data_IF_155049420140
#
_entry.id   IF_155049420140
#
_cell.length_a   1.000
_cell.length_b   1.000
_cell.length_c   1.000
_cell.angle_alpha   90.00
_cell.angle_beta   90.00
_cell.angle_gamma   90.00
#
_symmetry.space_group_name_H-M   'P 1'
#
loop_
_entity.id
_entity.type
_entity.pdbx_description
1 polymer ?
#
# COMPACT_ATOMS: atom_id res chain seq x y z
N UNK A 1 58.00 30.52 -20.84
CA UNK A 1 58.69 31.28 -19.53
C UNK A 1 58.66 30.73 -18.75
N UNK A 2 59.38 30.06 -17.60
CA UNK A 2 59.22 29.51 -16.36
C UNK A 2 58.91 30.75 -15.12
N UNK A 3 57.87 30.14 -14.45
CA UNK A 3 57.86 31.22 -12.98
C UNK A 3 58.15 30.21 -11.93
N UNK A 4 59.25 30.82 -11.34
CA UNK A 4 60.18 29.88 -10.03
C UNK A 4 59.27 30.26 -8.94
N UNK A 5 59.04 29.17 -7.95
CA UNK A 5 58.66 29.02 -6.83
C UNK A 5 59.31 29.30 -5.64
N UNK A 6 59.43 30.30 -4.64
CA UNK A 6 59.99 31.14 -3.37
C UNK A 6 59.55 29.79 -2.54
N UNK A 7 60.25 29.22 -2.03
CA UNK A 7 59.54 28.64 -0.40
C UNK A 7 60.52 29.58 0.85
N UNK A 8 59.85 29.97 1.52
CA UNK A 8 59.91 30.82 2.46
C UNK A 8 59.82 30.08 3.76
N UNK A 9 61.08 29.58 4.31
CA UNK A 9 61.58 28.87 5.58
C UNK A 9 61.88 29.67 6.83
N UNK A 10 60.40 29.53 7.73
CA UNK A 10 60.32 29.71 8.82
C UNK A 10 61.18 29.23 10.38
N UNK A 11 62.28 29.45 10.69
CA UNK A 11 62.06 28.93 12.01
C UNK A 11 61.76 29.93 13.68
N UNK A 12 61.19 28.61 14.22
CA UNK A 12 60.81 29.40 15.33
C UNK A 12 61.49 28.67 16.61
N UNK A 13 61.90 29.34 17.38
CA UNK A 13 62.90 28.90 18.37
C UNK A 13 61.60 28.75 19.30
N UNK A 14 61.47 27.04 20.16
CA UNK A 14 61.06 27.30 21.33
C UNK A 14 61.96 27.78 22.49
N UNK A 15 61.34 28.57 23.53
CA UNK A 15 61.76 28.74 24.76
C UNK A 15 60.57 27.85 25.77
N UNK A 16 61.71 26.84 26.63
CA UNK A 16 60.29 26.11 27.58
C UNK A 16 60.68 27.06 28.75
N UNK A 17 59.34 27.06 29.02
CA UNK A 17 59.01 27.21 30.66
C UNK A 17 58.43 26.06 31.17
N UNK A 18 58.70 25.63 32.12
CA UNK A 18 58.60 24.41 32.75
C UNK A 18 57.09 25.33 34.02
N UNK A 19 55.97 24.83 33.83
CA UNK A 19 54.79 24.58 34.61
C UNK A 19 54.06 23.17 35.40
N UNK A 20 54.60 23.36 36.85
CA UNK A 20 53.95 22.37 37.67
C UNK A 20 52.48 22.14 37.18
N UNK A 21 52.74 20.26 37.67
CA UNK A 21 50.91 19.82 37.07
C UNK A 21 50.15 20.15 38.28
N UNK A 22 49.27 20.72 37.33
CA UNK A 22 47.80 21.00 38.14
C UNK A 22 46.40 19.59 38.38
N UNK A 23 46.27 19.34 38.99
CA UNK A 23 45.16 17.99 39.32
C UNK A 23 44.22 18.43 38.71
N UNK A 24 43.68 17.36 37.88
CA UNK A 24 42.47 17.34 37.04
C UNK A 24 41.43 17.29 38.10
N UNK A 25 40.17 18.22 37.79
CA UNK A 25 39.65 18.43 38.76
C UNK A 25 38.36 17.19 38.19
N UNK A 26 38.03 16.24 39.71
CA UNK A 26 37.04 15.59 39.62
C UNK A 26 36.33 15.34 39.03
N UNK A 27 35.52 14.66 37.75
CA UNK A 27 33.84 14.87 37.24
C UNK A 27 33.35 14.19 38.39
N UNK A 28 31.53 14.80 38.67
CA UNK A 28 30.84 14.51 39.04
C UNK A 28 30.03 13.04 38.13
N UNK A 29 29.59 11.97 39.22
CA UNK A 29 28.84 10.85 38.16
C UNK A 29 27.80 11.61 37.36
N UNK A 30 28.23 11.74 35.82
CA UNK A 30 26.63 12.26 35.30
C UNK A 30 25.41 11.66 35.60
N UNK A 31 23.79 12.28 35.31
CA UNK A 31 23.03 11.38 35.56
C UNK A 31 22.62 10.11 34.78
N UNK A 32 22.13 9.16 36.13
CA UNK A 32 21.98 7.29 35.33
C UNK A 32 21.23 7.92 34.17
N UNK A 33 21.29 8.01 32.92
CA UNK A 33 20.23 7.49 31.95
C UNK A 33 19.51 6.51 32.62
N UNK A 34 17.99 7.07 32.40
CA UNK A 34 16.96 5.88 32.97
C UNK A 34 16.48 5.45 31.75
N UNK A 35 16.56 4.19 31.17
CA UNK A 35 15.99 3.74 30.00
C UNK A 35 14.63 3.52 30.36
N UNK A 36 14.09 3.80 29.24
CA UNK A 36 12.93 4.08 28.81
C UNK A 36 12.11 2.68 28.59
N UNK A 37 11.01 2.23 29.49
CA UNK A 37 10.02 1.28 29.40
C UNK A 37 10.27 0.96 28.24
N UNK A 38 10.87 -0.69 27.67
CA UNK A 38 10.40 -0.98 26.15
C UNK A 38 8.77 -1.18 26.06
N UNK A 39 8.66 -0.66 24.58
CA UNK A 39 7.27 -0.78 24.16
C UNK A 39 6.81 -2.10 24.54
N UNK A 40 5.45 -2.30 25.12
CA UNK A 40 5.16 -4.13 24.47
C UNK A 40 5.66 -4.79 23.39
N UNK A 41 6.24 -5.30 23.56
CA UNK A 41 6.08 -6.76 22.32
C UNK A 41 4.90 -7.22 22.53
N UNK A 42 4.32 -6.32 20.95
CA UNK A 42 2.77 -6.98 20.34
C UNK A 42 2.77 -8.42 20.38
N UNK A 43 1.56 -9.09 20.52
CA UNK A 43 1.91 -10.61 20.36
C UNK A 43 2.54 -10.95 18.90
N UNK A 44 3.19 -11.98 18.82
CA UNK A 44 3.69 -12.69 17.57
C UNK A 44 2.51 -13.31 16.86
N UNK A 45 1.62 -12.55 16.12
CA UNK A 45 0.59 -13.58 15.60
C UNK A 45 1.12 -13.75 14.41
N UNK A 46 1.11 -15.42 14.00
CA UNK A 46 1.89 -16.16 12.68
C UNK A 46 0.57 -15.94 11.53
N UNK A 47 1.18 -15.21 10.72
CA UNK A 47 0.11 -14.72 9.54
C UNK A 47 -0.06 -16.17 8.94
N UNK A 48 -0.90 -16.31 7.92
CA UNK A 48 -1.16 -17.86 7.34
C UNK A 48 0.10 -17.06 5.83
N UNK A 49 0.79 -18.57 5.30
CA UNK A 49 1.28 -17.95 4.02
C UNK A 49 0.80 -17.02 3.10
N UNK A 50 1.82 -15.80 2.55
CA UNK A 50 1.48 -15.02 2.02
C UNK A 50 0.35 -13.78 2.40
N UNK A 51 0.39 -14.15 3.37
CA UNK A 51 -0.84 -13.06 3.78
C UNK A 51 0.14 -12.20 4.83
N UNK A 52 -0.64 -10.59 5.00
CA UNK A 52 0.48 -9.30 5.82
C UNK A 52 -0.95 -9.44 7.29
N UNK A 53 -0.24 -9.54 8.57
CA UNK A 53 -1.32 -8.94 9.53
C UNK A 53 -1.40 -7.80 9.73
N UNK A 54 -2.05 -6.86 9.79
CA UNK A 54 -2.79 -5.58 9.81
C UNK A 54 -3.22 -5.28 11.47
N UNK A 55 -2.14 -5.04 12.43
CA UNK A 55 -3.21 -4.95 13.85
C UNK A 55 -4.10 -3.86 14.04
N UNK A 56 -4.85 -4.51 14.84
CA UNK A 56 -6.34 -3.86 15.27
C UNK A 56 -5.66 -2.29 15.94
N UNK A 57 -7.05 -1.55 15.68
CA UNK A 57 -6.89 0.30 16.06
C UNK A 57 -7.17 1.12 15.12
N UNK A 58 -7.35 2.18 15.62
CA UNK A 58 -7.66 3.24 14.99
C UNK A 58 -6.85 3.59 13.66
N UNK A 59 -7.55 4.15 12.60
CA UNK A 59 -6.83 5.25 11.64
C UNK A 59 -8.03 6.76 11.56
N UNK A 60 -7.21 7.04 10.17
CA UNK A 60 -8.23 8.61 9.72
C UNK A 60 -8.34 7.48 8.26
N UNK A 61 -9.68 7.32 8.36
CA UNK A 61 -10.05 7.53 6.87
C UNK A 61 -10.62 8.32 6.14
N UNK A 62 -10.43 8.19 4.69
CA UNK A 62 -10.50 9.12 3.48
C UNK A 62 -9.38 10.45 3.64
N UNK A 63 -10.16 11.73 2.43
CA UNK A 63 -8.97 12.23 1.88
C UNK A 63 -8.38 13.17 3.56
N UNK A 64 -7.26 13.43 3.41
CA UNK A 64 -6.69 14.45 4.32
C UNK A 64 -6.26 15.61 3.23
N UNK A 65 -6.82 16.89 3.11
CA UNK A 65 -6.50 17.74 2.56
C UNK A 65 -4.68 17.90 2.68
N UNK A 66 -4.03 17.77 3.53
CA UNK A 66 -2.81 18.45 4.17
C UNK A 66 -2.08 17.13 3.47
N UNK A 67 -2.15 15.60 3.19
CA UNK A 67 -1.51 14.58 3.14
C UNK A 67 -2.45 14.16 1.96
N UNK A 68 -2.33 14.84 0.33
CA UNK A 68 -3.25 13.97 -0.73
C UNK A 68 -2.58 14.56 -1.87
N UNK A 69 -1.21 13.87 -1.92
CA UNK A 69 -0.47 14.04 -2.87
C UNK A 69 -0.86 16.03 -3.65
N UNK A 70 -1.10 16.84 -2.97
CA UNK A 70 -1.66 18.58 -3.66
C UNK A 70 -2.86 18.10 -4.42
N UNK A 71 -3.11 17.29 -4.41
CA UNK A 71 -4.46 17.15 -4.82
C UNK A 71 -5.72 17.80 -4.27
N UNK A 72 -6.60 18.41 -4.63
CA UNK A 72 -8.13 18.29 -3.96
C UNK A 72 -8.92 17.05 -3.67
N UNK A 73 -9.48 17.21 -2.45
CA UNK A 73 -10.50 16.22 -2.24
C UNK A 73 -11.65 16.55 -2.61
N UNK A 74 -12.30 15.21 -2.92
CA UNK A 74 -13.37 14.86 -3.71
C UNK A 74 -14.56 14.50 -2.94
N UNK A 75 -15.93 14.67 -3.47
CA UNK A 75 -16.77 14.82 -2.20
C UNK A 75 -16.74 13.18 -1.32
N UNK A 76 -16.72 12.26 -2.60
CA UNK A 76 -16.96 10.80 -1.64
C UNK A 76 -15.77 10.42 -0.98
N UNK A 77 -14.48 10.82 -0.96
CA UNK A 77 -13.37 10.64 -0.12
C UNK A 77 -13.68 11.09 1.58
N UNK A 78 -14.68 12.55 1.77
CA UNK A 78 -15.14 13.42 2.69
C UNK A 78 -15.96 12.71 3.48
N UNK A 79 -16.16 13.09 4.85
CA UNK A 79 -15.44 13.44 5.31
C UNK A 79 -14.35 12.93 5.40
N UNK A 80 -13.17 13.16 6.16
CA UNK A 80 -12.01 12.21 6.79
C UNK A 80 -12.69 11.81 8.32
N UNK A 81 -12.50 10.54 8.59
CA UNK A 81 -13.56 10.11 10.33
C UNK A 81 -12.45 9.27 10.21
N UNK A 82 -12.66 9.19 11.64
CA UNK A 82 -11.89 8.08 12.55
C UNK A 82 -12.62 6.89 12.16
N UNK A 83 -11.34 5.58 12.16
CA UNK A 83 -12.26 3.80 12.06
C UNK A 83 -11.20 2.98 12.96
N UNK A 84 -12.26 2.30 13.68
CA UNK A 84 -11.45 1.68 14.03
C UNK A 84 -11.83 -0.37 14.07
N UNK A 85 -10.71 -0.35 13.50
CA UNK A 85 -10.50 -2.07 12.71
C UNK A 85 -9.97 -2.77 14.00
N UNK A 86 -10.55 -4.30 13.93
CA UNK A 86 -10.08 -5.36 14.73
C UNK A 86 -8.71 -5.74 13.87
N UNK A 87 -7.94 -6.46 14.18
CA UNK A 87 -6.66 -7.04 13.53
C UNK A 87 -7.07 -8.27 12.64
N UNK A 88 -6.70 -8.19 11.43
CA UNK A 88 -7.32 -8.82 10.09
C UNK A 88 -5.53 -9.34 9.36
N UNK A 89 -5.65 -10.39 8.37
CA UNK A 89 -4.59 -10.69 7.27
C UNK A 89 -5.55 -9.78 6.47
N UNK A 90 -4.59 -9.54 5.68
CA UNK A 90 -4.41 -9.51 4.08
C UNK A 90 -4.00 -10.23 3.26
N UNK A 91 -4.13 -10.25 1.99
CA UNK A 91 -3.18 -10.94 0.94
C UNK A 91 -1.98 -9.78 0.73
N UNK A 92 -0.92 -10.22 0.86
CA UNK A 92 0.64 -9.63 0.84
C UNK A 92 0.40 -8.80 -1.12
N UNK A 93 -0.22 -9.66 -1.99
CA UNK A 93 0.06 -9.20 -3.34
C UNK A 93 -1.64 -9.13 -3.89
N UNK A 94 -1.42 -8.94 -5.24
CA UNK A 94 -3.03 -9.38 -5.81
C UNK A 94 -3.25 -11.22 -6.02
N UNK A 95 -4.66 -11.38 -5.77
CA UNK A 95 -4.91 -12.41 -6.72
C UNK A 95 -4.15 -12.66 -8.03
N UNK A 96 -3.51 -14.01 -8.20
CA UNK A 96 -2.34 -14.27 -9.49
C UNK A 96 -3.68 -14.80 -10.41
N UNK A 97 -3.16 -15.11 -11.74
CA UNK A 97 -3.72 -16.05 -12.91
C UNK A 97 -3.56 -17.37 -12.48
N UNK A 98 -2.75 -17.98 -11.79
CA UNK A 98 -1.78 -18.75 -11.44
C UNK A 98 -2.61 -19.60 -10.25
N UNK A 99 -2.91 -18.59 -9.41
CA UNK A 99 -3.75 -19.04 -8.06
C UNK A 99 -5.32 -19.08 -8.70
N UNK A 100 -5.90 -17.53 -9.87
CA UNK A 100 -7.11 -18.12 -9.98
C UNK A 100 -7.50 -19.61 -10.55
N UNK A 101 -6.33 -19.66 -11.57
CA UNK A 101 -6.45 -20.88 -12.38
C UNK A 101 -6.77 -22.36 -12.11
N UNK A 102 -6.22 -22.60 -9.64
CA UNK A 102 -6.15 -23.58 -9.30
C UNK A 102 -7.81 -23.60 -8.59
N UNK A 103 -8.22 -22.34 -8.83
CA UNK A 103 -10.04 -22.19 -7.94
C UNK A 103 -10.85 -22.79 -9.11
N UNK A 104 -10.65 -22.59 -10.42
CA UNK A 104 -11.58 -23.05 -11.68
C UNK A 104 -11.30 -24.59 -11.50
N UNK A 105 -9.75 -25.17 -11.41
CA UNK A 105 -9.59 -26.40 -12.03
C UNK A 105 -10.31 -27.47 -10.23
N UNK A 106 -10.78 -26.61 -9.53
CA UNK A 106 -11.40 -27.26 -8.29
C UNK A 106 -12.86 -26.65 -8.37
N UNK A 107 -13.32 -26.32 -9.32
CA UNK A 107 -14.72 -26.00 -9.69
C UNK A 107 -15.28 -25.28 -8.78
N UNK A 108 -14.64 -23.86 -8.02
CA UNK A 108 -14.48 -23.51 -7.09
C UNK A 108 -14.80 -21.71 -7.89
N UNK A 109 -14.34 -21.32 -8.94
CA UNK A 109 -14.39 -20.10 -9.74
C UNK A 109 -14.58 -20.76 -11.50
N UNK A 110 -15.78 -19.53 -11.89
CA UNK A 110 -15.95 -19.21 -13.48
C UNK A 110 -14.47 -18.80 -13.52
N UNK A 111 -14.88 -19.06 -15.13
CA UNK A 111 -13.29 -18.56 -15.93
C UNK A 111 -13.43 -16.78 -16.00
N UNK A 112 -12.59 -16.31 -16.17
CA UNK A 112 -12.86 -14.47 -16.87
C UNK A 112 -13.16 -14.43 -17.61
N UNK A 113 -14.10 -13.03 -17.70
CA UNK A 113 -14.87 -13.00 -19.12
C UNK A 113 -14.02 -13.19 -20.22
N UNK A 114 -12.59 -12.71 -20.11
CA UNK A 114 -11.54 -12.51 -21.44
C UNK A 114 -10.08 -13.46 -20.63
N UNK A 115 -9.71 -13.72 -21.57
CA UNK A 115 -8.41 -14.55 -21.53
C UNK A 115 -7.15 -13.65 -22.16
N UNK A 116 -7.39 -12.51 -22.93
CA UNK A 116 -6.66 -11.79 -23.01
C UNK A 116 -6.14 -10.29 -22.04
N UNK A 117 -5.03 -9.53 -22.17
CA UNK A 117 -5.01 -8.15 -21.56
C UNK A 117 -5.34 -7.00 -22.26
N UNK A 118 -4.54 -5.86 -22.10
CA UNK A 118 -4.04 -4.42 -23.09
C UNK A 118 -3.73 -4.80 -24.70
N UNK A 119 -2.95 -5.49 -23.70
CA UNK A 119 -1.58 -5.88 -25.29
C UNK A 119 -1.22 -7.08 -24.91
N UNK A 120 -1.49 -8.37 -24.39
CA UNK A 120 -1.49 -9.61 -24.52
C UNK A 120 -2.58 -10.30 -25.00
N UNK A 121 -2.43 -11.09 -26.29
CA UNK A 121 -3.73 -11.58 -27.10
C UNK A 121 -3.68 -12.98 -26.13
N UNK A 122 -2.81 -13.78 -25.44
CA UNK A 122 -3.04 -14.59 -24.63
C UNK A 122 -2.48 -14.37 -23.49
N UNK A 123 -3.01 -14.19 -22.12
CA UNK A 123 -2.95 -13.96 -20.92
C UNK A 123 -3.34 -14.98 -19.85
N UNK A 124 -4.39 -15.19 -19.86
CA UNK A 124 -5.01 -15.62 -18.32
C UNK A 124 -4.15 -17.63 -18.19
N UNK A 125 -3.81 -17.79 -19.43
CA UNK A 125 -3.88 -19.43 -19.45
C UNK A 125 -2.13 -19.55 -19.72
N UNK A 126 -1.16 -18.41 -20.21
CA UNK A 126 0.00 -18.18 -20.47
C UNK A 126 0.93 -18.41 -19.07
N UNK A 127 1.53 -19.20 -19.08
CA UNK A 127 2.49 -19.99 -18.01
C UNK A 127 3.34 -18.45 -17.90
N UNK A 128 4.08 -17.40 -18.99
CA UNK A 128 4.45 -16.21 -18.89
C UNK A 128 4.57 -15.37 -17.79
N UNK A 129 2.79 -15.84 -17.84
CA UNK A 129 1.99 -14.71 -16.66
C UNK A 129 1.25 -15.11 -15.65
N UNK A 130 1.49 -16.39 -15.18
CA UNK A 130 1.18 -17.27 -13.89
C UNK A 130 1.60 -16.13 -12.69
N UNK A 131 2.41 -15.18 -12.61
CA UNK A 131 1.79 -14.32 -11.16
C UNK A 131 1.33 -12.72 -11.45
N UNK A 132 0.91 -12.45 -12.96
CA UNK A 132 0.52 -11.37 -13.05
C UNK A 132 -1.03 -11.70 -12.23
N UNK A 133 -1.73 -10.31 -12.12
CA UNK A 133 -3.19 -10.29 -11.15
C UNK A 133 -4.28 -10.84 -12.18
N UNK A 134 -4.42 -11.82 -11.93
CA UNK A 134 -6.06 -11.90 -12.71
C UNK A 134 -7.22 -10.42 -12.93
N UNK A 135 -7.86 -10.65 -14.35
CA UNK A 135 -8.01 -9.25 -15.04
C UNK A 135 -9.32 -9.84 -15.09
N UNK A 136 -10.40 -8.67 -15.94
CA UNK A 136 -11.50 -9.19 -16.56
C UNK A 136 -12.27 -10.58 -15.67
N UNK A 137 -12.35 -10.25 -14.27
CA UNK A 137 -13.20 -10.82 -13.04
C UNK A 137 -14.09 -9.96 -12.51
N UNK A 138 -15.60 -10.23 -11.88
CA UNK A 138 -16.72 -9.67 -11.75
C UNK A 138 -16.65 -9.33 -10.12
N UNK A 139 -17.27 -8.72 -9.43
CA UNK A 139 -17.12 -8.50 -8.10
C UNK A 139 -17.40 -9.83 -7.23
N UNK A 140 -18.24 -10.76 -8.35
CA UNK A 140 -18.85 -12.21 -7.67
C UNK A 140 -17.61 -13.20 -7.80
N UNK A 141 -16.64 -13.11 -9.32
CA UNK A 141 -16.26 -13.84 -9.03
C UNK A 141 -14.80 -13.90 -8.25
N UNK A 142 -14.69 -12.44 -7.52
CA UNK A 142 -13.48 -11.90 -6.25
C UNK A 142 -13.96 -12.60 -5.66
N UNK A 143 -15.22 -12.72 -4.83
CA UNK A 143 -16.46 -13.05 -3.61
C UNK A 143 -15.70 -14.26 -3.81
N UNK A 144 -16.61 -15.51 -4.81
CA UNK A 144 -16.55 -16.62 -4.88
C UNK A 144 -14.98 -17.67 -4.59
N UNK A 145 -13.58 -16.95 -5.49
CA UNK A 145 -12.69 -16.97 -5.43
C UNK A 145 -12.21 -16.64 -3.75
N UNK A 146 -12.54 -15.74 -3.18
CA UNK A 146 -12.23 -15.72 -1.32
C UNK A 146 -12.42 -16.44 -0.93
N UNK A 147 -13.66 -16.73 -0.96
CA UNK A 147 -14.62 -17.61 -0.13
C UNK A 147 -14.13 -19.22 -0.39
N UNK A 148 -13.52 -19.67 -1.41
CA UNK A 148 -13.28 -21.11 -1.44
C UNK A 148 -11.90 -21.14 -1.50
N UNK A 149 -11.23 -20.00 -1.03
CA UNK A 149 -9.91 -20.00 -0.71
C UNK A 149 -9.96 -19.58 1.29
N UNK A 150 -11.36 -20.25 1.67
CA UNK A 150 -11.48 -19.83 3.14
C UNK A 150 -11.19 -18.47 3.67
N UNK A 151 -11.13 -17.69 2.81
CA UNK A 151 -10.82 -16.10 3.05
C UNK A 151 -12.28 -15.29 2.69
N UNK A 152 -12.33 -13.93 2.80
CA UNK A 152 -13.52 -12.91 2.03
C UNK A 152 -12.67 -11.75 1.39
N UNK A 153 -13.19 -11.15 0.52
CA UNK A 153 -12.95 -9.87 0.16
C UNK A 153 -12.83 -9.10 1.59
N UNK A 154 -11.84 -8.15 1.72
CA UNK A 154 -11.50 -6.71 2.19
C UNK A 154 -12.48 -6.07 2.48
N UNK A 155 -12.73 -5.04 3.19
CA UNK A 155 -13.91 -4.31 3.60
C UNK A 155 -12.84 -3.00 2.98
N UNK A 156 -13.90 -1.79 2.89
CA UNK A 156 -13.06 -0.80 2.05
C UNK A 156 -11.86 0.11 2.93
N UNK A 157 -12.28 -0.42 4.48
CA UNK A 157 -11.76 0.47 5.79
C UNK A 157 -10.21 -0.62 5.59
N UNK A 158 -10.47 -1.70 5.66
CA UNK A 158 -9.59 -2.58 5.95
C UNK A 158 -8.17 -2.56 5.05
N UNK A 159 -8.88 -2.21 3.26
CA UNK A 159 -8.02 -1.87 2.27
C UNK A 159 -7.12 -0.82 2.46
N UNK A 160 -8.19 0.53 2.90
CA UNK A 160 -7.58 1.44 3.06
C UNK A 160 -6.22 1.75 4.38
N UNK A 161 -6.75 0.69 5.27
CA UNK A 161 -5.49 0.86 6.39
C UNK A 161 -4.21 0.41 6.14
N UNK A 162 -4.83 -0.97 5.12
CA UNK A 162 -3.25 -1.67 4.87
C UNK A 162 -2.60 -1.15 3.93
N UNK A 163 -3.36 -0.03 3.18
CA UNK A 163 -2.61 0.70 2.16
C UNK A 163 -2.12 1.94 2.64
N UNK A 164 -2.44 2.70 3.49
CA UNK A 164 -1.87 4.19 3.97
C UNK A 164 -1.03 3.65 5.83
N UNK A 165 -1.63 2.88 6.40
CA UNK A 165 -0.86 2.01 7.80
C UNK A 165 -1.91 3.20 8.58
N UNK A 166 -1.34 3.87 9.94
CA UNK A 166 -2.26 4.79 10.68
C UNK A 166 -1.81 6.32 10.46
N UNK A 167 -1.10 6.50 9.62
CA UNK A 167 -0.49 8.02 9.25
C UNK A 167 -1.21 8.32 8.01
N UNK A 168 -1.69 9.73 7.79
CA UNK A 168 -1.97 10.56 7.01
C UNK A 168 -1.02 10.56 5.97
N UNK A 169 -1.34 9.58 5.20
CA UNK A 169 0.09 9.99 3.83
C UNK A 169 -0.88 9.72 2.61
N UNK A 170 -0.37 10.42 1.29
CA UNK A 170 -1.36 10.62 0.10
C UNK A 170 -1.19 9.27 -0.63
N UNK A 171 -0.11 8.46 -0.41
CA UNK A 171 0.50 6.67 -1.20
C UNK A 171 0.81 5.79 -0.21
N UNK A 172 0.46 4.70 -0.91
CA UNK A 172 1.03 3.68 -0.18
C UNK A 172 2.36 3.77 0.73
N UNK A 173 3.21 4.72 -0.13
CA UNK A 173 4.89 4.63 0.17
C UNK A 173 4.92 5.86 0.60
N UNK A 174 4.10 6.78 0.89
CA UNK A 174 4.38 8.14 1.67
C UNK A 174 3.62 9.25 0.63
N UNK A 175 3.97 10.88 0.94
CA UNK A 175 3.62 11.82 0.26
C UNK A 175 4.44 11.96 -1.51
N UNK A 176 5.65 11.20 -1.31
CA UNK A 176 6.22 11.39 -2.67
C UNK A 176 5.49 11.10 -3.90
N UNK A 177 5.88 12.05 -4.62
CA UNK A 177 5.04 11.94 -6.09
C UNK A 177 5.17 10.78 -6.96
N UNK A 178 4.07 9.90 -7.48
CA UNK A 178 4.53 8.87 -8.01
C UNK A 178 5.50 8.53 -9.28
N UNK A 179 5.98 8.06 -9.22
CA UNK A 179 7.27 7.07 -10.52
C UNK A 179 6.91 5.96 -10.78
N UNK A 180 7.40 5.58 -12.48
CA UNK A 180 7.35 3.90 -12.24
C UNK A 180 8.99 3.23 -11.91
N UNK A 181 9.08 3.46 -10.64
CA UNK A 181 10.01 2.89 -10.14
C UNK A 181 9.34 2.33 -8.84
N UNK A 182 8.01 3.20 -8.06
CA UNK A 182 6.93 2.87 -7.18
C UNK A 182 5.76 2.05 -7.69
N UNK A 183 5.69 2.72 -8.88
CA UNK A 183 3.75 2.07 -8.95
C UNK A 183 3.72 1.81 -10.90
N UNK A 184 2.62 0.60 -11.14
CA UNK A 184 2.67 0.89 -12.47
C UNK A 184 1.27 1.42 -12.81
N UNK A 185 1.66 2.47 -13.31
CA UNK A 185 0.52 3.40 -13.72
C UNK A 185 0.59 4.36 -15.08
N UNK A 186 -0.51 5.85 -15.14
CA UNK A 186 0.19 6.29 -16.16
C UNK A 186 0.81 7.62 -15.12
N UNK A 187 2.28 7.27 -15.98
CA UNK A 187 3.14 8.60 -15.26
C UNK A 187 2.93 9.69 -16.39
N UNK A 188 2.33 10.71 -15.01
CA UNK A 188 1.76 12.04 -15.59
C UNK A 188 3.36 13.10 -16.25
N UNK A 189 4.06 12.48 -15.61
CA UNK A 189 5.59 13.28 -16.07
C UNK A 189 6.22 13.28 -17.53
N UNK A 190 5.81 11.92 -17.67
CA UNK A 190 6.45 10.87 -19.24
C UNK A 190 5.20 11.56 -20.10
N UNK A 191 4.18 11.72 -19.65
CA UNK A 191 3.02 11.55 -20.51
C UNK A 191 2.48 10.20 -20.96
N UNK A 192 3.11 9.19 -20.16
CA UNK A 192 3.44 7.79 -20.92
C UNK A 192 2.68 6.66 -19.99
N UNK A 193 2.31 5.42 -20.10
CA UNK A 193 2.13 4.44 -19.40
C UNK A 193 3.37 3.78 -18.89
N UNK A 194 3.80 3.79 -17.47
CA UNK A 194 4.80 2.93 -16.74
C UNK A 194 5.05 1.50 -17.95
N UNK A 195 4.12 0.77 -17.60
CA UNK A 195 4.15 -0.58 -18.45
C UNK A 195 3.23 -0.57 -19.31
N UNK A 196 2.35 -0.27 -19.38
CA UNK A 196 1.13 0.54 -20.39
C UNK A 196 0.28 -0.97 -20.09
N UNK A 197 0.11 -2.25 -19.47
CA UNK A 197 -0.10 -3.36 -19.00
C UNK A 197 -0.26 -3.75 -17.48
N UNK A 198 -0.83 -4.61 -17.12
CA UNK A 198 -0.38 -5.35 -15.47
C UNK A 198 1.31 -5.74 -15.71
N UNK A 199 1.32 -5.65 -14.94
CA UNK A 199 2.77 -6.37 -13.90
C UNK A 199 2.48 -7.66 -13.28
N UNK A 200 3.68 -8.38 -13.72
CA UNK A 200 3.91 -9.20 -11.88
C UNK A 200 3.48 -9.16 -10.66
N UNK A 201 3.03 -9.25 -9.77
CA UNK A 201 3.10 -8.82 -8.37
C UNK A 201 4.04 -8.30 -7.48
N UNK A 202 4.52 -7.42 -7.19
CA UNK A 202 5.11 -6.99 -6.04
C UNK A 202 6.52 -6.70 -6.47
N UNK A 203 6.03 -6.32 -8.55
CA UNK A 203 7.21 -5.34 -9.06
C UNK A 203 7.83 -4.72 -8.81
N UNK A 204 6.77 -3.87 -7.78
CA UNK A 204 7.53 -2.26 -7.16
C UNK A 204 7.75 -2.22 -5.90
N UNK A 205 8.46 -2.94 -5.17
CA UNK A 205 8.90 -3.31 -3.77
C UNK A 205 9.15 -2.08 -3.12
N UNK A 206 9.37 -1.03 -3.77
CA UNK A 206 9.89 0.57 -3.39
C UNK A 206 7.85 1.09 -2.85
N UNK A 207 6.90 0.56 -3.52
CA UNK A 207 6.10 1.31 -3.20
C UNK A 207 4.80 0.62 -2.54
N UNK A 208 5.66 -0.79 -1.67
CA UNK A 208 4.62 -1.74 -0.26
C UNK A 208 4.44 -0.12 0.44
N UNK A 209 3.17 -0.39 1.10
CA UNK A 209 2.75 -0.38 2.68
C UNK A 209 3.95 -0.56 3.66
N UNK A 210 3.40 0.63 4.43
CA UNK A 210 4.63 0.30 5.93
C UNK A 210 4.14 -1.28 6.22
N UNK A 211 3.02 -1.49 6.25
CA UNK A 211 2.88 -3.10 6.17
C UNK A 211 3.55 -4.20 5.79
N UNK A 212 4.11 -3.70 4.38
CA UNK A 212 4.20 -4.71 3.60
C UNK A 212 3.89 -5.46 2.45
N UNK A 213 2.51 -4.79 2.32
CA UNK A 213 1.52 -5.14 1.16
C UNK A 213 2.15 -4.24 0.11
N UNK A 214 1.88 -5.36 -0.67
CA UNK A 214 2.12 -4.51 -2.26
C UNK A 214 1.70 -4.20 -3.05
N UNK A 215 1.60 -3.50 -3.95
CA UNK A 215 0.74 -2.95 -5.25
C UNK A 215 -0.45 -2.31 -4.63
N UNK A 216 -0.25 -1.60 -3.94
CA UNK A 216 -1.69 -0.91 -3.25
C UNK A 216 -2.21 0.26 -3.92
N UNK A 217 -1.60 0.68 -4.79
CA UNK A 217 -1.61 1.80 -5.68
C UNK A 217 -0.73 1.33 -7.34
N UNK A 218 -1.79 1.52 -8.16
CA UNK A 218 -1.30 1.26 -9.50
C UNK A 218 -1.55 -0.81 -9.94
N UNK A 219 -1.04 -1.30 -11.21
CA UNK A 219 -1.22 -2.26 -11.76
C UNK A 219 -2.93 -2.65 -11.31
N UNK A 220 -3.66 -3.23 -10.66
CA UNK A 220 -4.97 -3.30 -10.96
C UNK A 220 -5.92 -2.45 -10.07
N UNK A 221 -6.73 -2.27 -10.27
CA UNK A 221 -8.45 -1.55 -9.21
C UNK A 221 -8.34 -2.93 -9.08
N UNK A 222 -8.78 -3.04 -7.56
CA UNK A 222 -9.20 -3.72 -6.30
C UNK A 222 -10.74 -4.07 -5.81
N UNK A 223 -11.50 -4.62 -6.16
CA UNK A 223 -12.56 -5.31 -5.69
C UNK A 223 -12.84 -5.24 -3.98
N UNK A 224 -13.15 -4.49 -3.80
CA UNK A 224 -13.54 -4.20 -1.96
C UNK A 224 -15.10 -5.33 -1.49
N UNK A 225 -15.30 -5.47 -0.34
CA UNK A 225 -16.76 -5.97 -0.37
C UNK A 225 -17.81 -4.80 -0.36
N UNK A 226 -17.61 -3.70 0.16
CA UNK A 226 -18.80 -2.90 0.59
C UNK A 226 -19.35 -2.62 -0.83
N UNK A 227 -20.59 -2.20 -0.86
CA UNK A 227 -21.21 -1.31 -1.73
C UNK A 227 -21.01 0.27 -1.72
N UNK A 228 -20.93 0.64 -3.09
CA UNK A 228 -20.48 2.47 -2.89
C UNK A 228 -21.78 3.21 -2.75
N UNK A 229 -21.74 3.89 -1.67
CA UNK A 229 -22.37 5.35 -1.82
C UNK A 229 -21.52 6.05 -1.76
N UNK A 230 -21.91 7.89 -2.44
CA UNK A 230 -21.22 8.90 -2.20
C UNK A 230 -21.06 9.40 -0.67
N UNK A 231 -21.98 9.26 0.03
CA UNK A 231 -22.52 10.34 1.76
C UNK A 231 -21.68 8.80 2.16
N UNK A 232 -21.54 7.96 2.38
CA UNK A 232 -21.74 7.17 3.39
C UNK A 232 -20.50 7.65 3.99
N UNK A 233 -19.27 8.18 4.30
CA UNK A 233 -18.11 8.03 4.87
C UNK A 233 -18.87 9.83 6.28
N UNK A 234 -19.99 10.54 5.56
CA UNK A 234 -20.50 10.77 6.78
C UNK A 234 -21.30 10.74 8.03
N UNK A 235 -21.75 9.22 7.65
CA UNK A 235 -22.49 8.38 8.52
C UNK A 235 -21.49 7.17 8.99
N UNK A 236 -20.83 6.53 8.19
CA UNK A 236 -19.94 5.47 8.38
C UNK A 236 -19.57 5.09 10.04
N UNK A 237 -19.64 4.14 10.95
CA UNK A 237 -19.59 3.32 11.80
C UNK A 237 -18.68 3.58 12.22
N UNK A 238 -18.09 4.28 13.37
CA UNK A 238 -16.57 3.93 13.53
C UNK A 238 -16.09 2.41 14.07
N UNK A 239 -16.89 1.94 14.58
CA UNK A 239 -16.53 0.49 14.65
C UNK A 239 -16.92 -0.64 13.73
N UNK A 240 -15.16 -0.95 12.75
CA UNK A 240 -15.42 -2.19 11.54
C UNK A 240 -16.52 -1.88 10.84
N UNK A 241 -16.36 -0.57 10.19
CA UNK A 241 -17.61 -0.38 8.92
C UNK A 241 -17.57 -1.45 7.58
N UNK A 242 -18.50 -1.70 7.20
CA UNK A 242 -19.04 -2.65 5.98
C UNK A 242 -19.17 -1.62 5.06
N UNK A 243 -19.39 -0.64 4.72
CA UNK A 243 -20.35 -0.12 3.71
C UNK A 243 -21.91 -0.04 4.05
N UNK A 244 -22.48 0.49 3.24
CA UNK A 244 -23.78 0.51 2.88
C UNK A 244 -24.72 -0.74 3.05
N UNK A 245 -26.11 -1.07 3.21
CA UNK A 245 -26.79 -1.98 3.03
C UNK A 245 -26.65 -2.51 1.82
N UNK A 246 -26.78 -1.77 0.71
CA UNK A 246 -27.30 -2.01 -0.45
C UNK A 246 -26.65 -0.45 -1.62
N UNK A 247 -26.77 -0.91 -2.53
CA UNK A 247 -26.63 -0.08 -3.62
C UNK A 247 -26.50 -0.73 -4.94
N UNK A 248 -25.87 0.17 -6.20
CA UNK A 248 -25.65 -0.35 -7.64
C UNK A 248 -24.32 -1.08 -7.97
N UNK A 249 -23.55 -0.47 -7.02
CA UNK A 249 -21.86 -0.27 -7.59
C UNK A 249 -21.42 -0.95 -6.60
N UNK A 250 -20.20 -1.66 -6.82
CA UNK A 250 -19.34 -1.68 -5.53
C UNK A 250 -18.16 -1.14 -5.54
N UNK A 251 -17.23 -0.64 -4.45
CA UNK A 251 -15.88 -0.26 -4.68
C UNK A 251 -15.20 -1.00 -5.10
N UNK A 252 -14.74 -0.05 -5.82
CA UNK A 252 -13.14 -0.59 -6.20
C UNK A 252 -12.00 0.80 -6.01
N UNK A 253 -10.83 0.31 -4.77
CA UNK A 253 -9.83 0.82 -4.69
C UNK A 253 -8.03 0.77 -5.29
N UNK A 254 -7.40 1.49 -5.49
CA UNK A 254 -5.91 1.79 -5.59
C UNK A 254 -5.55 2.05 -7.14
N UNK A 255 -6.34 2.18 -7.59
CA UNK A 255 -6.14 2.70 -9.50
C UNK A 255 -5.28 1.08 -10.06
N UNK A 256 -5.59 1.23 -11.47
CA UNK A 256 -4.61 0.37 -12.22
C UNK A 256 -3.53 0.93 -13.18
N UNK A 257 -3.28 0.27 -14.27
CA UNK A 257 -2.01 0.42 -14.84
C UNK A 257 -1.98 1.68 -16.05
N UNK A 258 -3.15 2.24 -15.82
CA UNK A 258 -3.75 2.90 -16.78
C UNK A 258 -4.05 4.56 -15.69
N UNK A 259 -4.14 4.21 -14.65
CA UNK A 259 -4.92 5.24 -13.63
C UNK A 259 -3.84 6.36 -13.55
N UNK A 260 -4.14 7.80 -13.59
CA UNK A 260 -3.32 8.83 -13.33
C UNK A 260 -3.47 9.04 -11.67
N UNK A 261 -2.84 9.91 -11.58
CA UNK A 261 -1.73 10.22 -9.76
C UNK A 261 -3.49 10.45 -8.95
N UNK A 262 -4.22 11.39 -9.10
CA UNK A 262 -5.15 11.31 -8.06
C UNK A 262 -5.68 10.15 -7.92
N UNK A 263 -5.71 9.11 -8.82
CA UNK A 263 -6.37 7.85 -8.69
C UNK A 263 -5.48 6.92 -8.35
N UNK A 264 -4.25 7.02 -7.48
CA UNK A 264 -3.49 6.26 -6.67
C UNK A 264 -3.40 6.08 -5.20
N UNK A 265 -4.03 8.07 -4.85
CA UNK A 265 -4.32 7.92 -3.18
C UNK A 265 -4.97 7.31 -2.85
N UNK A 266 -4.30 6.86 -1.59
CA UNK A 266 -4.72 6.45 -0.58
C UNK A 266 -6.07 6.51 -0.20
N UNK A 267 -6.99 7.03 -0.36
CA UNK A 267 -8.26 7.77 0.00
C UNK A 267 -8.80 7.43 -1.50
N UNK A 268 -8.67 7.34 -2.58
CA UNK A 268 -9.30 7.59 -3.78
C UNK A 268 -10.19 6.63 -3.51
N UNK A 269 -11.45 6.56 -4.34
CA UNK A 269 -12.32 6.05 -4.77
C UNK A 269 -12.80 5.76 -5.45
N UNK A 270 -13.36 4.65 -6.73
CA UNK A 270 -14.10 4.08 -7.54
C UNK A 270 -14.97 3.14 -7.53
N UNK A 271 -15.96 3.13 -8.24
CA UNK A 271 -17.08 2.19 -8.01
C UNK A 271 -17.65 1.72 -9.13
N UNK A 272 -18.01 0.56 -9.94
CA UNK A 272 -18.54 -0.11 -11.01
C UNK A 272 -20.06 -1.38 -10.55
N UNK A 273 -21.00 -1.24 -11.57
CA UNK A 273 -21.51 -2.45 -11.32
C UNK A 273 -21.15 -3.46 -10.63
N UNK A 274 -21.18 -4.36 -9.62
CA UNK A 274 -21.00 -6.09 -9.80
C UNK A 274 -21.04 -6.59 -10.50
N UNK A 275 -21.49 -6.65 -11.91
CA UNK A 275 -21.66 -7.34 -12.48
C UNK A 275 -20.43 -7.00 -14.15
N UNK A 276 -19.52 -5.86 -13.89
CA UNK A 276 -18.98 -5.74 -15.05
C UNK A 276 -17.57 -6.30 -14.63
N UNK A 277 -16.16 -6.03 -15.46
CA UNK A 277 -15.34 -6.53 -15.08
C UNK A 277 -14.42 -6.02 -16.46
N UNK A 278 -13.35 -5.94 -15.96
CA UNK A 278 -12.48 -4.57 -16.98
C UNK A 278 -10.75 -5.22 -16.94
N UNK A 279 -9.87 -4.93 -17.56
CA UNK A 279 -8.66 -4.90 -18.09
C UNK A 279 -8.08 -4.58 -16.98
N UNK A 280 -7.86 -3.76 -16.18
CA UNK A 280 -7.04 -3.13 -15.08
C UNK A 280 -8.24 -3.32 -13.32
N UNK A 281 -8.80 -4.32 -13.73
CA UNK A 281 -9.44 -4.67 -12.22
C UNK A 281 -9.44 -6.00 -12.08
N UNK A 282 -8.85 -6.11 -10.43
CA UNK A 282 -8.36 -7.22 -10.12
C UNK A 282 -8.99 -7.56 -8.57
N UNK A 283 -8.36 -8.17 -7.93
CA UNK A 283 -9.01 -8.50 -6.07
C UNK A 283 -7.64 -9.09 -5.72
N UNK A 284 -7.63 -8.50 -4.08
CA UNK A 284 -6.97 -9.20 -3.15
C UNK A 284 -7.75 -9.86 -1.99
N UNK A 285 -7.67 -10.49 -1.29
CA UNK A 285 -8.62 -11.29 0.01
C UNK A 285 -7.75 -10.83 0.88
N UNK A 286 -9.06 -10.89 1.96
CA UNK A 286 -8.81 -10.69 3.67
C UNK A 286 -9.35 -11.73 4.15
N UNK A 287 -8.40 -12.35 5.66
CA UNK A 287 -9.06 -12.95 6.91
C UNK A 287 -9.46 -12.36 8.23
N UNK A 288 -10.11 -12.41 8.78
CA UNK A 288 -9.97 -11.87 10.09
C UNK A 288 -9.42 -12.88 11.35
N UNK A 289 -8.22 -11.78 11.79
CA UNK A 289 -6.89 -12.70 12.69
C UNK A 289 -7.69 -13.32 13.95
N UNK A 290 -8.79 -12.84 14.36
CA UNK A 290 -9.88 -13.98 14.95
C UNK A 290 -10.69 -15.22 14.52
N UNK A 291 -10.88 -16.42 15.14
CA UNK A 291 -11.02 -17.11 14.55
C UNK A 291 -13.06 -16.99 15.10
N UNK A 292 -13.64 -16.78 13.73
CA UNK A 292 -15.38 -17.06 14.38
C UNK A 292 -15.31 -18.55 14.37
#
# INVERSE_FOLDING_TARGET
MKKILFVTLLIVFLVGCGTAPTAAPTQAPGPIATEAPAAPELPEVEAPEGMIYIPAGEFQMGCDPEHNGGFSCISDELPLHTVKLDGYFIDQFEVTNVKYAECIAADGCEFPSRTNSETRESYFENPEFANYPVIFVTWKDANDFCTWAGKRLPTEAEWEKAARGSKPIAYSWGDESPTCDLVNSYNNQGNANCAGDTQSVGSYAAGNSEYGVADMAGNVWEWVSDWYSEDFYAVSPVDNPTGPEGSTNKVLRGGGWGSKWPQLLAASRAFDPDFNSSNDAGFRCALSAEGN
#
